data_IF_505876209386
#
_entry.id   IF_505876209386
#
_cell.length_a   1.000
_cell.length_b   1.000
_cell.length_c   1.000
_cell.angle_alpha   90.00
_cell.angle_beta   90.00
_cell.angle_gamma   90.00
#
_symmetry.space_group_name_H-M   'P 1'
#
loop_
_entity.id
_entity.type
_entity.pdbx_description
1 polymer ?
#
# COMPACT_ATOMS: atom_id res chain seq x y z
N UNK A 1 -46.29 -31.91 -47.98
CA UNK A 1 -45.31 -31.78 -47.09
C UNK A 1 -44.18 -31.28 -47.31
N UNK A 2 -44.47 -29.95 -47.03
CA UNK A 2 -43.96 -28.87 -47.73
C UNK A 2 -42.07 -29.14 -48.24
N UNK A 3 -42.03 -28.92 -49.42
CA UNK A 3 -40.47 -29.13 -49.94
C UNK A 3 -40.05 -27.59 -49.32
N UNK A 4 -40.15 -26.68 -48.90
CA UNK A 4 -39.40 -25.54 -48.85
C UNK A 4 -38.91 -25.69 -47.49
N UNK A 5 -39.46 -26.58 -46.40
CA UNK A 5 -38.90 -26.62 -45.19
C UNK A 5 -37.54 -27.13 -44.67
N UNK A 6 -37.18 -28.05 -45.62
CA UNK A 6 -35.80 -28.43 -45.46
C UNK A 6 -34.97 -27.73 -45.89
N UNK A 7 -34.73 -26.76 -47.27
CA UNK A 7 -33.73 -25.44 -47.55
C UNK A 7 -34.11 -24.63 -46.26
N UNK A 8 -34.77 -24.30 -45.71
CA UNK A 8 -34.43 -23.26 -44.53
C UNK A 8 -34.45 -23.97 -43.50
N UNK A 9 -34.79 -25.18 -43.26
CA UNK A 9 -33.67 -25.60 -41.99
C UNK A 9 -32.09 -25.65 -42.12
N UNK A 10 -31.71 -26.46 -43.30
CA UNK A 10 -30.57 -26.61 -43.66
C UNK A 10 -29.51 -24.96 -43.84
N UNK A 11 -30.26 -23.69 -44.12
CA UNK A 11 -29.69 -22.38 -43.77
C UNK A 11 -29.67 -22.03 -42.68
N UNK A 12 -30.79 -22.01 -41.90
CA UNK A 12 -30.78 -21.54 -40.11
C UNK A 12 -29.46 -22.76 -39.81
N UNK A 13 -29.74 -23.88 -39.81
CA UNK A 13 -28.57 -24.36 -39.12
C UNK A 13 -27.22 -24.30 -39.63
N UNK A 14 -26.97 -23.78 -40.56
CA UNK A 14 -25.71 -23.41 -41.03
C UNK A 14 -25.10 -21.70 -40.82
N UNK A 15 -26.20 -20.96 -40.74
CA UNK A 15 -26.08 -19.57 -40.06
C UNK A 15 -25.82 -20.19 -38.93
N UNK A 16 -26.63 -21.05 -37.66
CA UNK A 16 -26.48 -21.09 -36.30
C UNK A 16 -25.09 -21.66 -36.27
N UNK A 17 -24.05 -22.57 -37.22
CA UNK A 17 -22.85 -23.10 -36.90
C UNK A 17 -22.09 -21.96 -37.21
N UNK A 18 -22.00 -20.91 -38.14
CA UNK A 18 -21.40 -20.26 -38.73
C UNK A 18 -21.02 -18.68 -37.50
N UNK A 19 -22.60 -18.48 -36.69
CA UNK A 19 -22.30 -17.63 -35.56
C UNK A 19 -21.84 -18.37 -34.29
N UNK A 20 -22.07 -19.66 -33.97
CA UNK A 20 -21.21 -20.08 -32.84
C UNK A 20 -19.70 -20.20 -33.41
N UNK A 21 -19.12 -20.64 -34.60
CA UNK A 21 -18.03 -20.41 -35.03
C UNK A 21 -17.69 -18.87 -34.90
N UNK A 22 -18.28 -17.95 -35.38
CA UNK A 22 -17.71 -16.49 -35.26
C UNK A 22 -17.79 -15.97 -33.49
N UNK A 23 -18.33 -16.48 -32.81
CA UNK A 23 -18.54 -15.79 -31.55
C UNK A 23 -17.51 -16.89 -30.83
N UNK A 24 -17.35 -18.03 -31.11
CA UNK A 24 -15.98 -18.88 -30.58
C UNK A 24 -14.77 -18.09 -31.02
N UNK A 25 -14.50 -17.66 -32.15
CA UNK A 25 -13.70 -17.55 -32.66
C UNK A 25 -13.59 -15.90 -32.07
N UNK A 26 -13.98 -15.27 -31.80
CA UNK A 26 -13.92 -14.18 -30.94
C UNK A 26 -13.79 -14.02 -29.66
N UNK A 27 -14.50 -15.29 -29.03
CA UNK A 27 -13.93 -15.39 -27.47
C UNK A 27 -12.45 -16.06 -27.52
N UNK A 28 -11.93 -16.70 -28.95
CA UNK A 28 -10.57 -17.34 -28.80
C UNK A 28 -9.35 -15.51 -29.10
N UNK A 29 -9.91 -15.42 -30.13
CA UNK A 29 -8.91 -14.18 -30.49
C UNK A 29 -9.38 -12.75 -29.34
N UNK A 30 -9.92 -13.11 -28.32
CA UNK A 30 -9.86 -11.73 -27.72
C UNK A 30 -8.79 -12.54 -26.42
N UNK A 31 -8.47 -13.83 -26.37
CA UNK A 31 -7.04 -13.72 -25.68
C UNK A 31 -6.27 -13.52 -26.14
N UNK A 32 -5.71 -12.08 -25.71
CA UNK A 32 -4.86 -11.24 -25.96
C UNK A 32 -3.32 -12.08 -25.68
N UNK A 33 -2.53 -12.10 -26.67
CA UNK A 33 -1.07 -12.20 -25.68
C UNK A 33 -1.25 -12.20 -24.77
N UNK A 34 -0.68 -13.06 -23.74
CA UNK A 34 -0.59 -12.72 -22.34
C UNK A 34 0.70 -12.44 -22.06
N UNK A 35 0.93 -11.18 -21.73
CA UNK A 35 2.63 -10.51 -20.80
C UNK A 35 2.03 -10.78 -19.76
N UNK A 36 3.76 -11.68 -19.45
CA UNK A 36 4.07 -11.66 -17.63
C UNK A 36 5.15 -10.35 -17.42
N UNK A 37 4.86 -9.83 -16.13
CA UNK A 37 5.07 -8.39 -16.03
C UNK A 37 5.75 -8.73 -14.49
N UNK A 38 6.33 -8.69 -14.28
CA UNK A 38 7.21 -8.83 -12.49
C UNK A 38 7.38 -7.60 -12.10
N UNK A 39 7.14 -7.59 -11.15
CA UNK A 39 7.92 -6.04 -10.39
C UNK A 39 8.28 -6.47 -8.80
N UNK A 40 8.67 -5.12 -8.43
CA UNK A 40 9.00 -5.37 -6.85
C UNK A 40 7.97 -4.20 -6.49
N UNK A 41 7.49 -4.71 -5.56
CA UNK A 41 6.14 -4.00 -4.63
C UNK A 41 6.96 -3.95 -2.93
N UNK A 42 6.17 -2.79 -2.20
CA UNK A 42 6.44 -2.85 -0.80
C UNK A 42 5.02 -3.61 -0.23
N UNK A 43 5.33 -4.38 0.83
CA UNK A 43 4.62 -5.41 1.25
C UNK A 43 3.28 -4.85 1.90
N UNK A 44 2.90 -3.59 2.03
CA UNK A 44 1.73 -3.01 2.21
C UNK A 44 0.73 -3.24 0.80
N UNK A 45 1.56 -3.85 -0.52
CA UNK A 45 0.37 -3.93 -1.47
C UNK A 45 0.22 -5.31 -2.02
N UNK A 46 0.56 -6.55 -1.07
CA UNK A 46 0.77 -7.58 -1.00
C UNK A 46 -0.75 -8.23 -1.06
N UNK A 47 -1.49 -7.61 -0.19
CA UNK A 47 -3.19 -7.83 -0.74
C UNK A 47 -3.81 -7.62 -1.96
N UNK A 48 -3.46 -6.17 -2.50
CA UNK A 48 -4.11 -5.77 -3.40
C UNK A 48 -3.79 -6.45 -4.45
N UNK A 49 -2.13 -6.95 -4.60
CA UNK A 49 -1.84 -8.15 -5.94
C UNK A 49 -2.22 -9.08 -5.72
N UNK A 50 -2.35 -9.70 -4.28
CA UNK A 50 -3.16 -11.16 -4.49
C UNK A 50 -4.68 -10.84 -4.52
N UNK A 51 -5.16 -10.06 -4.24
CA UNK A 51 -6.55 -9.86 -4.72
C UNK A 51 -7.29 -10.50 -5.80
N UNK A 52 -8.48 -11.49 -5.83
CA UNK A 52 -8.57 -12.03 -7.19
C UNK A 52 -9.27 -11.13 -8.59
N UNK A 53 -10.18 -10.54 -7.77
CA UNK A 53 -11.10 -8.94 -8.88
C UNK A 53 -9.46 -8.55 -9.43
N UNK A 54 -8.43 -8.33 -8.46
CA UNK A 54 -7.30 -7.53 -9.32
C UNK A 54 -7.08 -8.37 -10.44
N UNK A 55 -6.55 -9.56 -9.87
CA UNK A 55 -5.80 -10.39 -10.86
C UNK A 55 -6.71 -10.52 -12.38
N UNK A 56 -7.93 -10.36 -11.83
CA UNK A 56 -8.70 -11.13 -12.67
C UNK A 56 -9.04 -9.68 -13.88
N UNK A 57 -9.21 -9.02 -13.44
CA UNK A 57 -9.30 -7.14 -14.22
C UNK A 57 -7.74 -7.25 -15.14
N UNK A 58 -6.16 -7.55 -14.51
CA UNK A 58 -5.03 -7.22 -14.83
C UNK A 58 -5.22 -8.51 -16.20
N UNK A 59 -5.43 -9.92 -16.01
CA UNK A 59 -5.92 -10.67 -16.76
C UNK A 59 -6.79 -10.33 -17.81
N UNK A 60 -7.69 -9.55 -17.83
CA UNK A 60 -8.54 -9.08 -18.78
C UNK A 60 -8.10 -8.18 -19.59
N UNK A 61 -7.03 -7.54 -19.38
CA UNK A 61 -5.58 -6.56 -20.11
C UNK A 61 -4.89 -7.46 -20.80
N UNK A 62 -4.37 -8.74 -20.83
CA UNK A 62 -3.85 -9.58 -21.30
C UNK A 62 -2.68 -9.24 -20.46
N UNK A 63 -2.93 -9.21 -18.89
CA UNK A 63 -1.52 -8.90 -18.26
C UNK A 63 -1.70 -9.83 -16.77
N UNK A 64 -0.48 -10.94 -16.74
CA UNK A 64 -0.17 -11.93 -15.71
C UNK A 64 1.04 -11.11 -14.63
N UNK A 65 0.54 -10.51 -14.01
CA UNK A 65 1.50 -9.49 -12.71
C UNK A 65 2.13 -10.78 -11.79
N UNK A 66 3.44 -11.20 -11.68
CA UNK A 66 4.04 -11.45 -10.62
C UNK A 66 4.94 -10.08 -9.57
N UNK A 67 4.55 -10.47 -8.34
CA UNK A 67 5.12 -9.79 -7.34
C UNK A 67 6.06 -10.41 -6.61
N UNK A 68 7.45 -9.64 -6.07
CA UNK A 68 7.98 -9.91 -4.97
C UNK A 68 8.37 -8.57 -4.49
N UNK A 69 8.18 -9.17 -3.02
CA UNK A 69 7.76 -8.06 -1.70
C UNK A 69 8.97 -7.55 -1.41
N UNK A 70 9.27 -6.45 -0.92
CA UNK A 70 10.38 -5.99 -0.45
C UNK A 70 10.29 -4.58 0.07
N UNK A 71 10.85 -4.03 1.10
CA UNK A 71 10.63 -2.88 2.14
C UNK A 71 11.13 -2.20 1.03
N UNK A 72 10.40 -1.07 0.78
CA UNK A 72 10.43 0.36 0.18
C UNK A 72 12.26 1.01 -0.06
N UNK A 73 12.82 0.82 0.74
CA UNK A 73 14.46 1.64 1.02
C UNK A 73 14.83 0.17 0.50
N UNK A 74 14.66 -0.95 0.73
CA UNK A 74 15.49 -2.27 -0.08
C UNK A 74 15.52 -2.45 -1.30
N UNK A 75 13.91 -2.30 -1.74
CA UNK A 75 13.82 -1.83 -3.17
C UNK A 75 14.87 -0.90 -4.02
N UNK A 76 15.10 0.03 -3.18
CA UNK A 76 15.62 1.06 -3.90
C UNK A 76 17.59 1.07 -3.97
N UNK A 77 17.26 0.42 -3.16
CA UNK A 77 18.95 0.08 -2.71
C UNK A 77 19.86 -1.61 -2.63
N UNK A 78 18.87 -3.06 -2.89
CA UNK A 78 19.41 -4.27 -2.64
C UNK A 78 19.12 -5.10 -3.95
N UNK A 79 18.02 -4.34 -4.48
CA UNK A 79 18.04 -5.25 -6.30
C UNK A 79 18.59 -4.72 -6.94
N UNK A 80 18.60 -6.14 -7.79
CA UNK A 80 18.80 -5.70 -9.21
C UNK A 80 18.19 -5.01 -9.87
N UNK A 81 17.57 -4.05 -10.32
CA UNK A 81 16.00 -3.37 -10.86
C UNK A 81 16.32 -3.76 -12.52
N UNK A 82 16.98 -4.04 -13.35
CA UNK A 82 16.75 -4.31 -14.23
C UNK A 82 16.17 -6.05 -14.89
N UNK A 83 15.99 -6.82 -13.81
CA UNK A 83 15.23 -7.74 -13.88
C UNK A 83 13.68 -7.37 -13.96
N UNK A 84 13.44 -6.75 -13.01
CA UNK A 84 11.98 -6.35 -13.07
C UNK A 84 11.32 -4.96 -14.12
N UNK A 85 10.24 -5.14 -14.69
CA UNK A 85 9.45 -4.52 -15.41
C UNK A 85 8.52 -3.43 -14.73
N UNK A 86 8.76 -3.20 -13.30
CA UNK A 86 8.33 -2.19 -12.85
C UNK A 86 8.91 -1.97 -11.41
N UNK A 87 8.90 -1.12 -10.41
CA UNK A 87 8.82 -1.27 -9.25
C UNK A 87 8.18 0.21 -8.63
N UNK A 88 7.21 -0.56 -7.38
CA UNK A 88 5.78 0.14 -6.79
C UNK A 88 6.63 0.67 -5.05
N UNK A 89 7.07 1.35 -4.80
CA UNK A 89 7.87 1.16 -3.44
C UNK A 89 6.21 2.19 -2.65
N UNK A 90 6.60 2.27 -1.49
CA UNK A 90 5.56 3.16 -0.55
C UNK A 90 5.97 4.68 -0.63
N UNK A 91 6.92 4.97 -1.05
CA UNK A 91 7.15 6.76 -0.87
C UNK A 91 7.99 7.38 -2.00
N UNK A 92 7.82 8.20 -2.20
CA UNK A 92 8.61 9.60 -2.95
C UNK A 92 9.75 9.22 -2.78
N UNK A 93 10.73 9.42 -1.84
CA UNK A 93 11.90 9.17 -1.55
C UNK A 93 12.68 7.95 -2.27
N UNK A 94 11.83 6.56 -1.96
CA UNK A 94 12.34 5.71 -2.64
C UNK A 94 12.15 5.66 -4.18
N UNK A 95 11.04 6.04 -4.97
CA UNK A 95 10.91 6.02 -5.77
C UNK A 95 11.86 7.08 -6.66
N UNK A 96 12.56 8.32 -6.30
CA UNK A 96 13.19 8.93 -6.42
C UNK A 96 15.01 8.24 -6.75
N UNK A 97 15.22 7.29 -5.62
CA UNK A 97 16.39 6.89 -5.60
C UNK A 97 16.37 5.72 -6.67
N UNK A 98 14.93 4.99 -7.02
CA UNK A 98 14.81 3.95 -8.01
C UNK A 98 15.32 4.93 -9.21
N UNK A 99 14.35 6.26 -9.46
CA UNK A 99 14.90 6.74 -10.65
C UNK A 99 16.16 7.44 -10.75
N UNK A 100 16.87 7.33 -9.86
CA UNK A 100 18.45 7.99 -10.01
C UNK A 100 19.49 6.87 -10.35
N UNK A 101 19.25 5.52 -10.09
CA UNK A 101 19.24 4.49 -10.59
C UNK A 101 19.28 3.53 -11.45
N UNK A 102 17.80 4.21 -12.44
CA UNK A 102 17.63 3.42 -13.61
C UNK A 102 17.81 4.65 -14.92
N UNK A 103 17.49 5.34 -13.98
CA UNK A 103 17.48 6.61 -15.45
C UNK A 103 16.28 7.28 -15.25
N UNK A 104 15.76 8.29 -16.18
CA UNK A 104 14.18 8.82 -16.14
C UNK A 104 13.45 7.97 -16.82
N UNK A 105 12.04 7.71 -15.98
CA UNK A 105 11.31 6.72 -16.44
C UNK A 105 9.58 7.47 -15.99
N UNK A 106 8.72 7.04 -17.12
CA UNK A 106 7.66 7.32 -16.63
C UNK A 106 7.34 6.79 -14.93
N UNK A 107 6.33 7.85 -14.57
CA UNK A 107 6.37 7.77 -12.74
C UNK A 107 4.49 7.83 -12.86
N UNK A 108 3.82 6.86 -11.98
CA UNK A 108 2.53 7.00 -11.79
C UNK A 108 2.46 6.97 -9.94
N UNK A 109 1.83 7.35 -9.39
CA UNK A 109 0.98 7.61 -8.09
C UNK A 109 -0.91 7.05 -7.97
N UNK A 110 -1.19 5.89 -8.59
CA UNK A 110 -2.18 5.32 -8.35
C UNK A 110 -2.97 5.82 -7.33
N UNK A 111 -2.65 5.42 -6.13
CA UNK A 111 -3.36 6.15 -5.20
C UNK A 111 -2.67 5.59 -3.49
N UNK A 112 -2.85 6.32 -2.55
CA UNK A 112 -2.27 6.46 -1.47
C UNK A 112 -2.89 6.50 -0.08
N UNK A 113 -1.93 5.96 0.36
CA UNK A 113 -2.66 5.63 2.15
C UNK A 113 -1.67 6.40 3.20
N UNK A 114 -2.40 6.74 4.00
CA UNK A 114 -2.14 7.85 5.34
C UNK A 114 -1.26 6.78 6.26
N UNK A 115 -0.23 7.38 6.73
CA UNK A 115 0.31 6.64 8.23
C UNK A 115 -0.59 7.02 8.66
N UNK A 116 -0.48 5.83 9.68
CA UNK A 116 -1.75 6.01 10.84
C UNK A 116 -0.96 4.48 12.10
N UNK A 117 -1.78 5.19 13.10
CA UNK A 117 -0.90 4.83 14.74
C UNK A 117 -2.45 3.47 14.61
N UNK A 118 -1.67 2.23 14.83
CA UNK A 118 -2.81 1.35 14.82
C UNK A 118 -2.79 0.99 16.52
N UNK A 119 -3.74 0.59 17.34
CA UNK A 119 -3.66 0.65 18.59
C UNK A 119 -5.20 -0.55 19.34
N UNK A 120 -5.39 -0.65 20.52
CA UNK A 120 -6.41 -0.88 21.32
C UNK A 120 -7.57 -0.25 21.55
N UNK A 121 -8.74 -0.26 21.40
CA UNK A 121 -9.77 0.60 21.68
C UNK A 121 -9.50 1.34 23.67
N UNK A 122 -8.95 0.04 24.69
CA UNK A 122 -8.97 0.87 25.58
C UNK A 122 -7.91 1.76 25.60
N UNK A 123 -6.39 1.17 24.86
CA UNK A 123 -5.50 2.62 25.01
C UNK A 123 -5.70 3.46 24.13
N UNK A 124 -6.52 3.88 23.16
CA UNK A 124 -7.43 5.21 23.01
C UNK A 124 -7.82 5.77 23.49
N UNK A 125 -8.81 5.30 24.28
CA UNK A 125 -9.31 6.09 25.58
C UNK A 125 -8.37 6.43 26.72
N UNK A 126 -7.69 6.01 26.77
CA UNK A 126 -6.43 6.32 27.59
C UNK A 126 -6.33 7.72 27.05
N UNK A 127 -5.36 7.61 26.21
CA UNK A 127 -5.00 8.36 25.07
C UNK A 127 -5.91 9.86 24.95
N UNK A 128 -7.20 9.68 25.11
CA UNK A 128 -8.29 10.25 24.49
C UNK A 128 -8.46 11.26 25.67
N UNK A 129 -8.09 10.65 27.28
CA UNK A 129 -8.68 10.84 28.31
C UNK A 129 -7.54 11.99 28.82
N UNK A 130 -6.00 11.90 28.07
CA UNK A 130 -5.20 12.73 28.52
C UNK A 130 -5.13 13.81 26.65
N UNK A 131 -6.01 14.20 26.50
CA UNK A 131 -5.61 15.06 25.08
C UNK A 131 -4.58 14.75 23.94
N UNK A 132 -4.42 13.16 23.88
CA UNK A 132 -3.68 12.72 23.18
C UNK A 132 -4.11 12.36 21.49
N UNK A 133 -5.44 12.36 21.90
CA UNK A 133 -5.82 11.40 20.41
C UNK A 133 -7.42 12.07 20.72
N UNK A 134 -8.44 12.44 19.49
CA UNK A 134 -9.25 12.86 19.28
C UNK A 134 -10.53 12.21 18.38
N UNK A 135 -11.56 11.86 19.35
CA UNK A 135 -12.58 10.42 18.45
C UNK A 135 -13.92 11.68 18.02
N UNK A 136 -14.31 11.24 16.86
CA UNK A 136 -15.78 11.56 16.34
C UNK A 136 -15.90 10.65 15.66
N UNK A 137 -17.03 10.00 15.64
CA UNK A 137 -18.05 9.27 15.32
C UNK A 137 -17.40 7.87 14.92
N UNK A 138 -17.00 7.43 16.47
CA UNK A 138 -15.97 6.82 16.61
C UNK A 138 -15.11 5.90 15.89
N UNK A 139 -14.35 7.09 15.65
CA UNK A 139 -13.12 7.50 15.24
C UNK A 139 -12.24 8.30 15.43
N UNK A 140 -11.00 7.72 15.91
CA UNK A 140 -10.46 8.77 16.12
C UNK A 140 -9.17 8.98 14.97
N UNK A 141 -9.15 10.21 14.62
CA UNK A 141 -9.09 11.05 13.65
C UNK A 141 -7.88 12.04 13.99
N UNK A 142 -7.41 12.16 15.21
CA UNK A 142 -6.45 13.00 15.77
C UNK A 142 -5.41 12.75 16.19
N UNK A 143 -4.11 13.18 16.53
CA UNK A 143 -3.08 12.92 16.86
C UNK A 143 -2.31 14.03 17.80
N UNK A 144 -1.70 14.12 18.84
CA UNK A 144 -0.91 15.42 19.26
C UNK A 144 0.33 14.52 19.39
N UNK A 145 0.96 15.13 18.77
CA UNK A 145 2.59 14.96 18.35
C UNK A 145 3.57 15.37 18.93
N UNK A 146 3.32 16.69 19.79
CA UNK A 146 4.04 17.20 19.98
C UNK A 146 3.61 16.71 21.85
N UNK A 147 2.48 16.70 22.10
CA UNK A 147 2.28 16.34 23.80
C UNK A 147 3.01 14.99 23.85
N UNK A 148 2.98 14.25 22.67
CA UNK A 148 3.34 12.45 22.77
C UNK A 148 4.89 13.10 22.99
N UNK A 149 5.33 14.13 22.34
CA UNK A 149 6.98 13.75 21.86
C UNK A 149 7.43 14.51 23.60
N UNK A 150 6.96 15.17 23.84
CA UNK A 150 6.96 15.35 25.53
C UNK A 150 6.99 14.46 26.26
N UNK A 151 6.13 13.43 26.69
CA UNK A 151 5.73 12.37 27.12
C UNK A 151 6.92 11.68 26.92
N UNK A 152 7.28 11.54 25.66
CA UNK A 152 8.53 10.43 25.50
C UNK A 152 9.77 11.16 26.25
N UNK A 153 10.03 12.63 26.25
CA UNK A 153 11.39 13.19 26.79
C UNK A 153 10.96 13.21 28.43
N UNK A 154 9.77 12.84 29.04
CA UNK A 154 9.79 12.89 30.44
C UNK A 154 9.60 11.73 30.84
N UNK A 155 9.99 10.66 29.44
CA UNK A 155 9.91 9.21 29.93
C UNK A 155 8.08 8.66 30.45
N UNK A 156 7.04 8.89 30.73
CA UNK A 156 6.09 9.26 31.11
C UNK A 156 5.53 7.85 30.64
N UNK A 157 4.99 7.08 32.21
CA UNK A 157 4.31 5.80 32.27
C UNK A 157 2.85 5.29 31.50
N UNK A 158 2.76 4.55 31.43
CA UNK A 158 0.92 4.21 31.08
C UNK A 158 0.57 4.18 32.40
N UNK A 159 0.63 3.71 33.50
CA UNK A 159 0.35 3.84 34.93
C UNK A 159 -0.18 5.03 35.07
N UNK A 160 0.69 5.59 34.80
CA UNK A 160 0.84 7.19 35.42
C UNK A 160 -0.41 8.35 34.66
N UNK A 161 -1.15 7.60 33.60
CA UNK A 161 -1.51 8.34 33.04
C UNK A 161 -2.85 8.41 33.37
N UNK A 162 -4.11 9.77 33.60
CA UNK A 162 -5.20 9.84 33.58
C UNK A 162 -6.57 8.08 32.95
N UNK A 163 -7.36 7.87 33.78
CA UNK A 163 -7.61 6.73 33.67
C UNK A 163 -7.25 5.07 32.98
N UNK A 164 -6.10 5.06 33.51
CA UNK A 164 -4.98 4.11 32.96
C UNK A 164 -5.37 2.99 33.51
N UNK A 165 -6.77 2.58 34.49
CA UNK A 165 -7.03 1.82 34.92
C UNK A 165 -6.73 0.27 34.21
N UNK A 166 -7.15 0.45 32.73
CA UNK A 166 -7.53 -0.33 31.39
C UNK A 166 -6.05 -1.20 31.19
N UNK A 167 -5.14 -0.25 31.65
CA UNK A 167 -3.84 -0.60 30.85
C UNK A 167 -2.90 -0.29 32.22
N UNK A 168 -2.79 -0.68 33.32
CA UNK A 168 -1.76 0.26 34.76
C UNK A 168 -0.30 -0.54 34.66
N UNK A 169 0.46 -0.69 33.53
CA UNK A 169 1.87 -1.06 33.02
C UNK A 169 2.81 -0.11 33.44
N UNK A 170 3.58 -0.20 34.17
CA UNK A 170 5.06 0.45 34.21
C UNK A 170 5.95 0.39 33.19
N UNK A 171 5.48 1.04 31.76
CA UNK A 171 5.85 0.73 30.42
C UNK A 171 5.99 2.19 30.68
N UNK A 172 7.23 2.49 29.59
CA UNK A 172 6.75 4.17 29.11
C UNK A 172 5.62 4.15 27.75
N UNK A 173 5.03 5.70 27.31
CA UNK A 173 4.03 5.30 26.29
C UNK A 173 5.03 5.85 25.21
N UNK A 174 5.08 4.74 24.32
CA UNK A 174 6.21 4.41 23.27
C UNK A 174 5.13 3.98 21.93
N UNK A 175 5.20 4.39 20.98
CA UNK A 175 5.19 3.53 19.39
C UNK A 175 5.52 3.24 19.37
N UNK A 176 5.29 2.01 18.61
CA UNK A 176 6.54 1.14 18.11
C UNK A 176 6.05 0.85 16.55
N UNK A 177 7.68 1.12 16.06
CA UNK A 177 7.75 1.12 14.83
C UNK A 177 8.61 -0.34 14.05
N UNK A 178 8.62 -0.01 12.51
CA UNK A 178 9.41 -1.40 12.13
C UNK A 178 10.99 -0.55 11.48
N UNK A 179 11.86 -1.43 11.14
CA UNK A 179 13.14 -0.98 11.10
C UNK A 179 13.39 0.21 10.19
N UNK A 180 13.65 0.96 10.92
CA UNK A 180 13.64 2.35 9.51
C UNK A 180 14.75 2.16 8.58
N UNK A 181 15.81 1.42 8.44
CA UNK A 181 16.40 1.01 7.27
C UNK A 181 16.13 0.51 6.55
N UNK A 182 14.80 -0.60 6.11
CA UNK A 182 13.92 -1.06 5.31
C UNK A 182 12.86 -0.49 5.17
N UNK A 183 11.82 0.25 5.74
CA UNK A 183 10.59 0.13 6.13
C UNK A 183 10.43 1.72 5.74
N UNK A 184 8.99 2.34 4.78
CA UNK A 184 9.04 3.81 4.65
C UNK A 184 8.18 3.87 5.72
N UNK A 185 7.07 3.46 6.57
CA UNK A 185 6.42 4.20 7.05
C UNK A 185 7.34 4.81 8.77
N UNK A 186 8.13 3.54 9.23
CA UNK A 186 9.18 3.71 10.15
C UNK A 186 10.48 4.90 9.86
N UNK A 187 10.82 5.31 8.35
CA UNK A 187 11.31 6.45 8.32
C UNK A 187 10.28 7.53 8.22
N UNK A 188 9.35 7.58 7.64
CA UNK A 188 8.50 8.62 7.79
C UNK A 188 8.64 9.20 9.36
N UNK A 189 7.76 8.01 10.28
CA UNK A 189 7.62 8.49 11.67
C UNK A 189 9.42 8.66 11.87
N UNK A 190 10.33 8.38 12.03
CA UNK A 190 11.52 8.96 12.40
C UNK A 190 11.58 10.41 11.79
N UNK A 191 11.36 11.08 10.46
CA UNK A 191 11.57 12.30 9.85
C UNK A 191 10.30 13.22 10.41
N UNK A 192 9.36 12.80 11.02
CA UNK A 192 8.30 13.27 11.64
C UNK A 192 8.75 13.83 13.33
N UNK A 193 8.99 12.84 13.73
CA UNK A 193 9.81 13.08 15.34
C UNK A 193 10.73 13.89 15.28
N UNK A 194 11.65 13.79 14.52
CA UNK A 194 12.92 14.65 14.19
C UNK A 194 12.38 16.17 13.92
N UNK A 195 11.69 16.23 12.93
CA UNK A 195 11.07 17.64 12.91
C UNK A 195 10.71 18.55 13.79
N UNK A 196 9.76 17.12 14.83
CA UNK A 196 9.24 18.35 15.95
C UNK A 196 10.51 18.04 17.18
N UNK A 197 11.22 17.25 17.17
CA UNK A 197 12.13 17.27 18.38
C UNK A 197 12.70 18.99 17.57
N UNK A 198 12.99 19.24 16.24
CA UNK A 198 13.94 20.47 16.17
C UNK A 198 12.77 21.50 15.75
N UNK A 199 11.99 21.44 16.68
CA UNK A 199 11.11 23.16 16.51
C UNK A 199 10.25 23.32 15.50
N UNK A 200 10.01 22.03 15.04
CA UNK A 200 8.90 22.09 13.46
C UNK A 200 9.42 22.75 12.61
N UNK A 201 11.00 22.53 12.32
CA UNK A 201 11.88 22.67 11.43
C UNK A 201 12.37 21.02 10.95
N UNK A 202 12.78 21.19 9.31
CA UNK A 202 13.35 20.44 8.83
C UNK A 202 15.21 20.24 9.07
N UNK A 203 15.34 19.36 10.11
CA UNK A 203 16.88 18.87 10.21
C UNK A 203 18.00 19.30 8.97
N UNK A 204 18.67 20.00 8.57
CA UNK A 204 18.99 20.47 7.83
C UNK A 204 20.53 20.50 7.75
N UNK A 205 21.03 20.06 9.15
CA UNK A 205 22.53 20.23 8.96
C UNK A 205 23.24 18.93 10.15
N UNK A 206 24.56 18.34 10.69
CA UNK A 206 24.66 17.62 10.79
C UNK A 206 24.64 17.82 13.12
N UNK A 207 24.85 19.30 12.54
CA UNK A 207 24.82 19.83 13.95
C UNK A 207 23.46 20.11 14.78
N UNK A 208 22.05 20.17 13.94
CA UNK A 208 21.07 19.88 14.32
C UNK A 208 20.42 17.95 14.64
N UNK A 209 21.31 17.72 14.43
CA UNK A 209 20.61 15.78 14.60
C UNK A 209 21.72 15.81 16.19
N UNK A 210 22.33 16.39 16.87
CA UNK A 210 22.57 16.34 18.50
C UNK A 210 21.85 16.44 19.47
#
# INVERSE_FOLDING_TARGET
MNRLLAPILGFLLLAGIGYAIYTSMHGQLALKAQITVTGLIGSEKEAFFADPRVQQALLKQGLIVKVEKAGSRQIATAFDLKKYDFAFPAGQPAADKILQAVGKRPTHVPFFTPMVIASWQPIAKILEANDVVRERDGVYYWFDLDRYFAWTQLETRWKDLKDSAAYPVNKSVLIRTTDVRKSNSAAMYLALMSYIANGQRVVASREEMD
#
